data_IF_278499134344
#
_entry.id   IF_278499134344
#
_cell.length_a   1.000
_cell.length_b   1.000
_cell.length_c   1.000
_cell.angle_alpha   90.00
_cell.angle_beta   90.00
_cell.angle_gamma   90.00
#
_symmetry.space_group_name_H-M   'P 1'
#
loop_
_entity.id
_entity.type
_entity.pdbx_description
1 polymer ?
#
# COMPACT_ATOMS: atom_id res chain seq x y z
N UNK A 1 -27.21 32.26 -12.02
CA UNK A 1 -28.54 33.16 -11.74
C UNK A 1 -28.85 33.12 -10.67
N UNK A 2 -29.86 34.44 -10.52
CA UNK A 2 -29.75 35.27 -8.86
C UNK A 2 -31.23 34.04 -7.76
N UNK A 3 -30.79 34.38 -6.64
CA UNK A 3 -31.70 33.45 -5.79
C UNK A 3 -33.20 33.74 -5.59
N UNK A 4 -33.73 32.67 -5.49
CA UNK A 4 -35.15 32.86 -5.36
C UNK A 4 -35.61 33.16 -4.38
N UNK A 5 -36.68 34.48 -4.49
CA UNK A 5 -37.20 35.18 -3.32
C UNK A 5 -37.12 34.46 -2.37
N UNK A 6 -37.24 35.29 -0.81
CA UNK A 6 -37.86 34.06 0.32
C UNK A 6 -39.44 34.18 0.50
N UNK A 7 -40.00 33.22 1.19
CA UNK A 7 -40.71 32.64 0.92
C UNK A 7 -41.97 33.86 2.05
N UNK A 8 -41.13 34.59 2.81
CA UNK A 8 -41.87 35.94 3.13
C UNK A 8 -42.74 36.49 2.64
N UNK A 9 -41.44 37.14 1.74
CA UNK A 9 -41.64 38.09 0.71
C UNK A 9 -42.95 37.87 -0.33
N UNK A 10 -42.67 36.46 -0.43
CA UNK A 10 -44.11 36.07 -1.76
C UNK A 10 -45.21 36.30 -0.41
N UNK A 11 -44.92 35.78 0.48
CA UNK A 11 -46.51 35.72 1.33
C UNK A 11 -46.89 36.80 1.95
N UNK A 12 -46.14 37.86 1.63
CA UNK A 12 -46.57 39.53 2.27
C UNK A 12 -46.77 40.04 0.83
N UNK A 13 -46.04 39.56 -0.24
CA UNK A 13 -46.34 40.24 -1.86
C UNK A 13 -47.95 39.49 -2.19
N UNK A 14 -47.94 38.31 -2.14
CA UNK A 14 -49.78 37.69 -2.68
C UNK A 14 -50.89 38.57 -1.30
N UNK A 15 -50.42 38.47 -0.27
CA UNK A 15 -51.40 38.98 0.47
C UNK A 15 -51.83 40.19 0.31
N UNK A 16 -50.91 41.09 -0.17
CA UNK A 16 -50.85 42.58 -0.45
C UNK A 16 -51.94 42.39 -1.39
N UNK A 17 -52.17 41.75 -2.53
CA UNK A 17 -52.95 41.41 -4.00
C UNK A 17 -54.12 40.88 -3.63
N UNK A 18 -54.46 39.79 -2.83
CA UNK A 18 -55.64 39.68 -1.70
C UNK A 18 -56.41 40.87 -0.76
N UNK A 19 -55.70 41.55 -0.13
CA UNK A 19 -56.30 42.75 0.16
C UNK A 19 -56.47 44.00 -1.02
N UNK A 20 -56.40 43.35 -2.11
CA UNK A 20 -57.20 44.86 -3.01
C UNK A 20 -55.94 45.56 -3.55
N UNK A 21 -55.06 45.17 -3.86
CA UNK A 21 -53.28 46.31 -4.04
C UNK A 21 -53.23 45.90 -5.62
N UNK A 22 -53.31 47.09 -6.61
CA UNK A 22 -52.99 46.77 -7.56
C UNK A 22 -51.81 45.96 -8.15
N UNK A 23 -51.32 44.94 -8.90
CA UNK A 23 -50.16 44.41 -9.01
C UNK A 23 -49.31 45.37 -9.35
N UNK A 24 -49.05 46.67 -9.96
CA UNK A 24 -47.99 47.68 -10.28
C UNK A 24 -47.85 48.35 -8.69
N UNK A 25 -48.92 48.34 -7.82
CA UNK A 25 -48.47 49.01 -6.60
C UNK A 25 -47.52 48.10 -5.77
N UNK A 26 -47.85 46.93 -5.51
CA UNK A 26 -47.21 45.48 -4.90
C UNK A 26 -45.75 45.38 -5.86
N UNK A 27 -45.43 45.30 -7.23
CA UNK A 27 -44.48 45.43 -7.61
C UNK A 27 -43.21 46.18 -7.36
N UNK A 28 -44.09 47.60 -7.23
CA UNK A 28 -43.04 48.88 -7.03
C UNK A 28 -42.59 48.95 -5.51
N UNK A 29 -43.55 48.24 -4.68
CA UNK A 29 -43.88 48.43 -3.04
C UNK A 29 -42.32 47.25 -2.60
N UNK A 30 -42.55 46.25 -3.28
CA UNK A 30 -41.53 45.02 -2.96
C UNK A 30 -40.57 45.25 -3.69
N UNK A 31 -40.52 46.23 -4.96
CA UNK A 31 -39.02 46.23 -5.85
C UNK A 31 -38.71 45.03 -6.51
N UNK A 32 -40.25 43.91 -6.91
CA UNK A 32 -40.20 42.60 -7.37
C UNK A 32 -40.81 43.17 -9.18
N UNK A 33 -40.35 42.21 -10.13
CA UNK A 33 -40.74 42.67 -11.07
C UNK A 33 -42.45 42.00 -11.24
N UNK A 34 -42.74 42.92 -12.06
CA UNK A 34 -44.48 42.72 -12.41
C UNK A 34 -45.17 40.89 -12.89
N UNK A 35 -44.02 40.43 -13.63
CA UNK A 35 -43.86 39.43 -14.27
C UNK A 35 -43.66 38.22 -13.28
N UNK A 36 -43.20 38.18 -11.92
CA UNK A 36 -42.91 37.52 -10.93
C UNK A 36 -44.35 37.30 -10.33
N UNK A 37 -44.88 38.18 -9.88
CA UNK A 37 -46.45 38.51 -9.21
C UNK A 37 -47.21 37.20 -10.24
N UNK A 38 -47.38 37.77 -11.34
CA UNK A 38 -48.32 36.55 -12.35
C UNK A 38 -47.56 35.52 -12.03
N UNK A 39 -46.52 35.06 -11.61
CA UNK A 39 -45.91 34.23 -12.00
C UNK A 39 -46.71 32.85 -10.61
N UNK A 40 -46.25 34.02 -9.53
CA UNK A 40 -46.75 33.66 -7.77
C UNK A 40 -48.22 32.88 -8.37
N UNK A 41 -49.10 33.98 -8.56
CA UNK A 41 -50.86 33.95 -8.97
C UNK A 41 -50.94 32.70 -9.51
N UNK A 42 -50.49 32.73 -10.75
CA UNK A 42 -50.66 31.51 -11.22
C UNK A 42 -50.32 30.07 -10.91
N UNK A 43 -49.23 30.02 -9.61
CA UNK A 43 -48.65 28.96 -8.79
C UNK A 43 -49.84 28.61 -8.15
N UNK A 44 -50.27 29.90 -7.39
CA UNK A 44 -51.21 29.73 -6.52
C UNK A 44 -52.52 29.08 -6.89
N UNK A 45 -53.06 29.31 -7.69
CA UNK A 45 -53.89 28.64 -8.49
C UNK A 45 -53.61 27.63 -9.01
N UNK A 46 -52.42 27.00 -9.08
CA UNK A 46 -52.38 25.18 -9.74
C UNK A 46 -52.11 25.00 -8.99
N UNK A 47 -51.71 25.06 -8.02
CA UNK A 47 -51.22 24.40 -6.73
C UNK A 47 -51.15 24.44 -4.90
N UNK A 48 -51.98 25.41 -5.09
CA UNK A 48 -52.59 26.06 -4.04
C UNK A 48 -51.22 26.76 -2.67
N UNK A 49 -50.22 27.38 -3.45
CA UNK A 49 -48.89 27.66 -2.76
C UNK A 49 -48.55 28.34 -3.89
N UNK A 50 -47.82 28.97 -3.63
CA UNK A 50 -46.08 30.28 -4.26
C UNK A 50 -45.03 30.02 -3.88
N UNK A 51 -44.42 28.64 -3.05
CA UNK A 51 -42.87 28.14 -3.32
C UNK A 51 -42.35 28.42 -4.21
N UNK A 52 -41.56 28.65 -4.33
CA UNK A 52 -40.26 28.48 -5.32
C UNK A 52 -40.37 27.09 -5.88
N UNK A 53 -40.24 26.67 -7.27
CA UNK A 53 -40.00 25.85 -7.69
C UNK A 53 -38.63 25.03 -7.23
N UNK A 54 -38.30 24.14 -6.59
CA UNK A 54 -37.21 23.46 -6.40
C UNK A 54 -37.13 22.77 -7.87
N UNK A 55 -35.63 23.60 -8.58
CA UNK A 55 -34.84 23.43 -9.52
C UNK A 55 -34.68 21.32 -8.90
N UNK A 56 -35.64 20.63 -9.80
CA UNK A 56 -34.93 19.28 -9.63
C UNK A 56 -33.59 19.76 -10.09
N UNK A 57 -32.77 18.57 -9.20
CA UNK A 57 -31.49 18.07 -9.67
C UNK A 57 -30.99 18.05 -11.13
N UNK A 58 -31.47 18.35 -12.36
CA UNK A 58 -31.34 17.59 -13.32
C UNK A 58 -29.74 16.52 -13.09
N UNK A 59 -30.19 15.10 -13.05
CA UNK A 59 -28.90 14.14 -12.94
C UNK A 59 -28.22 14.54 -13.33
N UNK A 60 -27.12 14.26 -13.07
CA UNK A 60 -26.27 13.84 -13.92
C UNK A 60 -26.03 13.22 -14.54
N UNK A 61 -25.51 12.99 -16.04
CA UNK A 61 -25.70 11.43 -16.82
C UNK A 61 -24.44 10.69 -16.69
N UNK A 62 -24.31 10.23 -15.13
CA UNK A 62 -23.54 9.09 -15.28
C UNK A 62 -23.08 8.53 -16.09
N UNK A 63 -21.79 8.45 -16.90
CA UNK A 63 -21.22 8.03 -17.27
C UNK A 63 -20.85 6.44 -17.17
N UNK A 64 -20.89 5.75 -15.69
CA UNK A 64 -20.72 4.68 -15.07
C UNK A 64 -22.13 4.66 -14.47
N UNK A 65 -22.76 3.63 -14.75
CA UNK A 65 -24.34 3.18 -14.47
C UNK A 65 -24.06 2.37 -13.75
N UNK A 66 -23.70 1.06 -14.71
CA UNK A 66 -23.10 -0.06 -13.78
C UNK A 66 -22.07 -0.59 -13.04
N UNK A 67 -22.36 -0.58 -11.33
CA UNK A 67 -21.58 -0.23 -10.88
C UNK A 67 -20.54 -1.69 -10.65
N UNK A 68 -21.34 -3.07 -10.79
CA UNK A 68 -20.71 -4.42 -10.87
C UNK A 68 -19.86 -4.77 -12.11
N UNK A 69 -20.78 -4.07 -13.47
CA UNK A 69 -19.50 -4.24 -14.24
C UNK A 69 -18.20 -3.56 -14.24
N UNK A 70 -18.69 -2.34 -13.77
CA UNK A 70 -17.39 -1.55 -13.57
C UNK A 70 -16.27 -1.93 -12.56
N UNK A 71 -16.64 -2.44 -11.40
CA UNK A 71 -15.77 -3.33 -10.69
C UNK A 71 -15.11 -4.93 -11.09
N UNK A 72 -15.52 -5.54 -12.29
CA UNK A 72 -15.34 -6.59 -12.38
C UNK A 72 -14.63 -5.96 -13.54
N UNK A 73 -14.50 -5.05 -14.50
CA UNK A 73 -13.91 -4.64 -15.36
C UNK A 73 -12.00 -4.24 -14.84
N UNK A 74 -12.53 -3.25 -13.60
CA UNK A 74 -11.02 -2.79 -12.85
C UNK A 74 -10.30 -4.15 -12.39
N UNK A 75 -11.45 -5.03 -11.86
CA UNK A 75 -10.14 -6.56 -11.57
C UNK A 75 -9.47 -6.63 -12.50
N UNK A 76 -9.80 -6.88 -14.17
CA UNK A 76 -9.15 -7.51 -15.16
C UNK A 76 -7.98 -6.46 -15.64
N UNK A 77 -8.15 -4.97 -15.57
CA UNK A 77 -7.63 -4.10 -15.62
C UNK A 77 -6.99 -3.00 -14.61
N UNK A 78 -6.72 -4.23 -13.93
CA UNK A 78 -6.43 -3.10 -12.25
C UNK A 78 -4.55 -2.67 -12.49
N UNK A 79 -3.77 -3.21 -13.40
CA UNK A 79 -2.47 -2.89 -13.81
C UNK A 79 -2.35 -1.75 -14.62
N UNK A 80 -3.28 -1.28 -14.97
CA UNK A 80 -3.24 0.01 -15.93
C UNK A 80 -3.72 1.42 -15.07
N UNK A 81 -3.07 2.45 -15.87
CA UNK A 81 -3.35 3.97 -15.53
C UNK A 81 -4.54 4.40 -15.52
N UNK A 82 -5.58 5.17 -14.94
CA UNK A 82 -6.71 5.58 -14.55
C UNK A 82 -6.98 6.30 -16.33
N UNK A 83 -5.84 6.53 -16.91
CA UNK A 83 -5.86 7.14 -18.30
C UNK A 83 -6.44 6.23 -19.62
N UNK A 84 -5.66 5.10 -18.72
CA UNK A 84 -5.93 4.22 -19.89
C UNK A 84 -7.53 3.48 -20.08
N UNK A 85 -7.27 3.02 -18.55
CA UNK A 85 -8.63 2.37 -18.10
C UNK A 85 -10.51 3.68 -18.40
N UNK A 86 -9.92 4.95 -18.22
CA UNK A 86 -10.91 5.67 -19.16
C UNK A 86 -11.13 5.76 -20.43
N UNK A 87 -10.07 5.61 -21.24
CA UNK A 87 -10.14 5.30 -22.92
C UNK A 87 -10.92 3.86 -22.99
N UNK A 88 -10.14 2.87 -22.30
CA UNK A 88 -10.95 1.71 -22.41
C UNK A 88 -12.70 1.11 -21.74
N UNK A 89 -12.86 2.16 -21.35
CA UNK A 89 -13.99 1.63 -20.51
C UNK A 89 -15.60 2.60 -21.54
N UNK A 90 -15.35 3.72 -21.67
CA UNK A 90 -16.07 4.01 -23.03
C UNK A 90 -15.09 5.87 -23.15
N UNK A 91 -14.17 5.87 -23.38
CA UNK A 91 -13.45 7.08 -23.67
C UNK A 91 -14.06 8.17 -22.71
N UNK A 92 -14.08 8.19 -21.63
CA UNK A 92 -14.09 9.19 -20.24
C UNK A 92 -13.35 9.91 -19.56
N UNK A 93 -13.78 10.99 -18.67
CA UNK A 93 -12.71 11.54 -18.21
C UNK A 93 -11.71 10.68 -16.92
N UNK A 94 -9.85 10.82 -17.31
CA UNK A 94 -9.64 10.35 -15.78
C UNK A 94 -10.09 10.38 -14.80
N UNK A 95 -10.65 11.56 -14.33
CA UNK A 95 -11.19 12.26 -13.10
C UNK A 95 -12.81 11.46 -12.70
N UNK A 96 -13.13 11.06 -13.47
CA UNK A 96 -14.16 10.12 -13.40
C UNK A 96 -13.95 8.74 -12.83
N UNK A 97 -13.06 7.84 -13.88
CA UNK A 97 -12.11 7.04 -13.39
C UNK A 97 -11.58 6.88 -11.69
N UNK A 98 -11.47 7.95 -11.24
CA UNK A 98 -10.81 8.36 -9.62
C UNK A 98 -12.02 8.38 -9.19
N UNK A 99 -12.77 8.79 -9.27
CA UNK A 99 -14.03 9.36 -8.15
C UNK A 99 -14.73 7.91 -8.44
N UNK A 100 -15.09 7.03 -9.33
CA UNK A 100 -15.42 6.42 -9.65
C UNK A 100 -14.87 4.45 -8.75
N UNK A 101 -13.43 4.57 -8.81
CA UNK A 101 -12.83 3.58 -8.17
C UNK A 101 -12.65 3.73 -6.80
N UNK A 102 -12.61 5.24 -6.27
CA UNK A 102 -13.25 5.58 -4.87
C UNK A 102 -14.40 5.09 -4.49
N UNK A 103 -15.39 5.21 -4.92
CA UNK A 103 -16.88 5.16 -4.66
C UNK A 103 -16.48 3.30 -4.43
N UNK A 104 -16.00 2.54 -5.17
CA UNK A 104 -16.35 1.01 -4.97
C UNK A 104 -15.32 0.81 -4.04
N UNK A 105 -14.06 1.49 -3.32
CA UNK A 105 -12.99 1.03 -2.78
C UNK A 105 -12.06 0.37 -2.85
N UNK A 106 -11.75 1.18 -4.13
CA UNK A 106 -10.44 0.74 -5.15
C UNK A 106 -9.75 1.75 -4.77
N UNK A 107 -8.54 1.21 -3.76
CA UNK A 107 -6.93 1.59 -3.88
C UNK A 107 -6.11 2.05 -4.76
N UNK A 108 -5.16 2.46 -5.04
CA UNK A 108 -3.85 2.58 -5.52
C UNK A 108 -3.49 1.31 -4.30
N UNK A 109 -2.28 0.40 -4.83
CA UNK A 109 -1.18 -0.49 -4.12
C UNK A 109 -0.26 -0.09 -5.32
N UNK A 110 1.03 -0.61 -3.98
CA UNK A 110 2.21 -1.33 -5.16
C UNK A 110 1.89 -2.52 -5.05
N UNK A 111 2.49 -3.08 -6.93
CA UNK A 111 2.46 -4.02 -7.19
C UNK A 111 3.92 -4.81 -6.34
N UNK A 112 3.14 -5.95 -5.70
CA UNK A 112 4.01 -7.06 -5.38
C UNK A 112 4.24 -7.91 -6.10
N UNK A 113 5.36 -8.31 -6.65
CA UNK A 113 5.68 -9.56 -8.28
C UNK A 113 5.80 -10.34 -7.32
N UNK A 114 5.59 -11.60 -8.36
CA UNK A 114 5.55 -13.38 -7.78
C UNK A 114 6.74 -13.69 -9.17
N UNK A 115 7.06 -14.77 -9.49
CA UNK A 115 7.97 -15.06 -10.64
C UNK A 115 6.76 -15.95 -11.20
N UNK A 116 7.28 -15.92 -12.74
CA UNK A 116 6.54 -16.58 -13.93
C UNK A 116 7.34 -17.80 -14.02
N UNK A 117 8.39 -17.94 -13.24
CA UNK A 117 9.00 -19.51 -13.09
C UNK A 117 8.92 -20.60 -12.12
N UNK A 118 7.87 -19.72 -11.29
CA UNK A 118 7.71 -20.97 -9.96
C UNK A 118 6.86 -22.07 -10.07
N UNK A 119 6.91 -23.08 -9.59
CA UNK A 119 6.26 -24.25 -9.63
C UNK A 119 5.02 -24.14 -8.56
N UNK A 120 3.76 -24.09 -9.26
CA UNK A 120 2.60 -24.06 -8.13
C UNK A 120 2.08 -25.30 -7.83
N UNK A 121 2.89 -26.27 -8.01
CA UNK A 121 2.50 -27.86 -7.03
C UNK A 121 3.22 -27.86 -6.29
N UNK A 122 4.88 -27.84 -6.65
CA UNK A 122 5.86 -27.84 -5.27
C UNK A 122 5.72 -26.63 -4.26
N UNK A 123 5.19 -25.41 -5.00
CA UNK A 123 4.74 -24.43 -3.87
C UNK A 123 3.48 -25.23 -3.11
N UNK A 124 2.45 -25.52 -3.46
CA UNK A 124 1.39 -26.18 -2.62
C UNK A 124 1.56 -27.72 -2.15
N UNK A 125 2.54 -28.92 -2.28
CA UNK A 125 3.20 -29.36 -1.90
C UNK A 125 4.02 -29.17 -0.52
N UNK A 126 4.95 -27.66 -0.43
CA UNK A 126 5.68 -27.00 0.46
C UNK A 126 4.74 -26.59 1.51
N UNK A 127 3.68 -25.90 1.19
CA UNK A 127 2.35 -25.41 1.92
C UNK A 127 1.71 -26.50 3.02
N UNK A 128 1.58 -27.86 2.46
CA UNK A 128 0.60 -29.09 2.89
C UNK A 128 2.18 -29.43 4.07
N UNK A 129 3.16 -29.67 3.87
CA UNK A 129 4.26 -29.84 4.95
C UNK A 129 4.18 -28.65 5.77
N UNK A 130 4.30 -27.40 5.81
CA UNK A 130 4.94 -26.42 6.53
C UNK A 130 3.53 -26.34 7.51
N UNK A 131 2.09 -25.99 7.06
CA UNK A 131 0.86 -26.24 7.73
C UNK A 131 0.71 -26.95 8.84
N UNK A 132 1.41 -28.44 8.65
CA UNK A 132 1.37 -29.48 9.33
C UNK A 132 2.34 -29.66 10.38
N UNK A 133 3.46 -28.60 10.42
CA UNK A 133 4.24 -28.36 11.27
C UNK A 133 4.17 -27.22 12.69
N UNK A 134 4.36 -27.23 13.69
CA UNK A 134 4.52 -26.75 14.85
C UNK A 134 5.11 -25.63 14.27
N UNK A 135 4.54 -23.96 14.40
CA UNK A 135 5.19 -22.54 14.17
C UNK A 135 6.78 -22.24 14.85
N UNK A 136 6.34 -23.16 16.12
CA UNK A 136 7.44 -23.00 17.18
C UNK A 136 8.66 -24.02 16.66
N UNK A 137 8.52 -24.83 15.76
CA UNK A 137 9.81 -25.75 15.15
C UNK A 137 10.22 -24.74 13.96
N UNK A 138 9.49 -24.41 13.47
CA UNK A 138 10.33 -23.71 12.16
C UNK A 138 11.01 -22.21 12.61
N UNK A 139 12.29 -22.70 11.50
CA UNK A 139 13.25 -22.12 11.50
C UNK A 139 14.08 -21.05 10.26
N UNK A 140 13.13 -20.24 9.52
CA UNK A 140 13.97 -19.54 8.42
C UNK A 140 14.79 -18.54 8.29
N UNK A 141 15.98 -19.08 7.33
CA UNK A 141 17.32 -18.62 7.60
C UNK A 141 17.65 -17.81 6.20
N UNK A 142 17.97 -16.71 6.15
CA UNK A 142 18.59 -16.00 4.48
C UNK A 142 19.50 -15.04 5.21
N UNK A 143 19.81 -14.30 3.55
CA UNK A 143 20.89 -13.51 3.80
C UNK A 143 20.65 -12.08 3.28
N UNK A 144 21.32 -11.35 3.74
CA UNK A 144 21.34 -9.65 3.03
C UNK A 144 22.06 -8.82 2.99
N UNK A 145 22.41 -8.30 2.05
CA UNK A 145 23.43 -7.63 1.41
C UNK A 145 23.19 -5.73 1.64
N UNK A 146 23.96 -5.04 2.03
CA UNK A 146 23.62 -3.54 2.00
C UNK A 146 25.29 -3.09 1.43
N UNK A 147 24.71 -2.16 0.69
CA UNK A 147 26.33 -1.20 0.32
C UNK A 147 26.30 -0.10 0.26
N UNK A 148 27.79 0.65 0.61
CA UNK A 148 27.37 1.84 1.18
C UNK A 148 27.14 3.11 0.47
N UNK A 149 26.89 2.54 -0.98
CA UNK A 149 26.13 3.35 -1.60
C UNK A 149 24.62 3.39 -1.47
N UNK A 150 24.28 2.58 -0.91
CA UNK A 150 22.76 3.26 0.04
C UNK A 150 22.29 4.16 0.49
N UNK A 151 21.36 4.99 -0.07
CA UNK A 151 20.75 6.11 0.99
C UNK A 151 19.08 6.23 1.40
N UNK A 152 18.83 6.94 1.75
CA UNK A 152 17.35 6.99 2.43
C UNK A 152 16.76 7.79 1.30
N UNK A 153 15.75 7.17 0.46
CA UNK A 153 15.28 7.74 -0.75
C UNK A 153 14.37 8.55 -1.14
N UNK A 154 13.69 9.18 0.19
CA UNK A 154 13.01 10.65 0.87
C UNK A 154 13.55 11.79 1.43
N UNK A 155 12.79 13.04 0.88
CA UNK A 155 13.54 14.53 1.63
C UNK A 155 12.26 15.60 0.86
N UNK A 156 12.20 16.37 2.04
CA UNK A 156 11.37 17.08 1.84
C UNK A 156 11.80 18.47 1.36
N UNK A 157 10.75 19.19 -0.18
CA UNK A 157 10.59 20.64 -0.89
C UNK A 157 9.59 20.52 -1.27
N UNK A 158 9.53 21.66 -2.04
CA UNK A 158 8.22 22.71 -2.15
C UNK A 158 7.61 21.61 -3.20
N UNK A 159 5.98 22.07 -3.09
CA UNK A 159 5.56 21.54 -3.82
C UNK A 159 5.69 21.97 -5.08
N UNK A 160 5.65 20.84 -6.01
CA UNK A 160 6.22 20.68 -7.42
C UNK A 160 7.70 21.01 -7.96
N UNK A 161 8.70 21.22 -7.24
CA UNK A 161 10.09 21.33 -7.13
C UNK A 161 10.46 20.04 -7.08
N UNK A 162 11.86 19.03 -7.62
CA UNK A 162 12.11 18.34 -7.50
C UNK A 162 13.32 18.54 -6.42
N UNK A 163 13.55 17.09 -5.52
CA UNK A 163 14.48 17.33 -4.67
C UNK A 163 15.42 16.52 -5.31
N UNK A 164 16.37 17.78 -5.29
CA UNK A 164 18.49 17.04 -5.67
C UNK A 164 18.92 16.61 -4.65
N UNK A 165 20.01 15.11 -4.73
CA UNK A 165 20.39 15.13 -3.78
C UNK A 165 21.84 14.70 -4.80
N UNK A 166 23.07 14.65 -4.36
CA UNK A 166 24.40 14.06 -4.77
C UNK A 166 24.39 12.70 -3.97
N UNK A 167 24.86 11.44 -4.30
CA UNK A 167 25.21 10.36 -4.20
C UNK A 167 26.91 10.16 -4.45
N UNK A 168 27.32 9.34 -4.14
CA UNK A 168 28.52 8.53 -4.47
C UNK A 168 28.22 7.61 -5.02
N UNK A 169 28.94 7.43 -6.57
CA UNK A 169 28.67 6.20 -7.21
C UNK A 169 29.70 5.04 -7.06
N UNK A 170 30.45 5.47 -6.34
CA UNK A 170 31.76 4.44 -6.20
C UNK A 170 31.27 3.59 -4.68
N UNK A 171 31.08 1.78 -5.45
CA UNK A 171 30.59 0.95 -4.33
C UNK A 171 32.30 0.80 -3.98
N UNK A 172 32.04 1.13 -2.81
CA UNK A 172 33.65 -0.04 -1.97
C UNK A 172 33.88 -0.39 -1.01
N UNK A 173 32.10 -0.49 -0.14
CA UNK A 173 32.15 -1.49 0.68
C UNK A 173 30.80 -1.84 0.71
N UNK A 174 30.48 -3.37 1.10
CA UNK A 174 29.82 -4.22 1.18
C UNK A 174 29.57 -5.19 2.79
N UNK A 175 28.81 -4.54 3.29
CA UNK A 175 28.04 -5.49 4.62
C UNK A 175 27.31 -6.54 4.16
N UNK A 176 27.33 -7.74 4.24
CA UNK A 176 26.15 -8.55 4.53
C UNK A 176 25.68 -9.01 5.70
N UNK A 177 24.70 -9.57 6.20
CA UNK A 177 23.95 -9.88 7.06
C UNK A 177 23.45 -11.37 7.08
N UNK A 178 23.22 -12.08 7.91
CA UNK A 178 22.77 -13.62 8.26
C UNK A 178 22.51 -13.74 9.44
N UNK A 179 21.13 -14.27 9.52
CA UNK A 179 20.30 -14.63 11.03
C UNK A 179 19.33 -15.49 10.54
N UNK A 180 18.64 -16.24 11.78
CA UNK A 180 17.69 -17.01 11.46
C UNK A 180 16.56 -16.35 12.24
N UNK A 181 15.23 -16.71 11.42
CA UNK A 181 14.43 -16.37 12.49
C UNK A 181 13.16 -17.52 13.30
N UNK A 182 12.57 -17.16 14.51
CA UNK A 182 12.07 -18.26 15.15
C UNK A 182 11.23 -17.64 15.89
N UNK A 183 9.39 -17.59 15.66
CA UNK A 183 8.26 -17.33 15.83
C UNK A 183 8.65 -15.94 16.04
N UNK A 184 8.96 -15.13 14.84
CA UNK A 184 9.17 -13.89 14.34
C UNK A 184 10.03 -13.27 15.42
N UNK A 185 11.03 -14.34 15.92
CA UNK A 185 12.58 -13.12 16.50
C UNK A 185 13.53 -13.81 15.87
N UNK A 186 14.33 -12.63 15.16
CA UNK A 186 15.51 -13.35 14.63
C UNK A 186 16.42 -13.39 15.84
N UNK A 187 17.04 -14.79 15.02
CA UNK A 187 18.13 -15.50 16.51
C UNK A 187 19.48 -15.73 15.82
N UNK A 188 20.15 -16.05 16.02
CA UNK A 188 21.69 -15.61 15.90
C UNK A 188 22.28 -14.60 14.52
N UNK A 189 21.89 -13.62 15.53
CA UNK A 189 22.11 -12.36 14.28
C UNK A 189 23.66 -12.41 13.56
N UNK A 190 24.35 -12.13 12.67
CA UNK A 190 25.60 -11.55 12.16
C UNK A 190 25.96 -11.04 11.09
N UNK A 191 26.91 -10.33 11.09
CA UNK A 191 27.29 -9.34 10.50
C UNK A 191 28.82 -9.37 9.84
N UNK A 192 29.07 -9.10 8.33
CA UNK A 192 30.01 -9.65 7.66
C UNK A 192 30.45 -8.69 6.66
N UNK A 193 31.57 -8.49 6.41
CA UNK A 193 31.92 -7.92 4.88
C UNK A 193 31.94 -8.89 3.74
N UNK A 194 31.82 -8.07 2.78
CA UNK A 194 31.89 -8.88 1.69
C UNK A 194 30.33 -9.75 0.74
N UNK A 195 30.00 -10.81 0.35
CA UNK A 195 29.31 -11.63 0.18
C UNK A 195 29.47 -13.10 0.58
N UNK A 196 28.49 -13.01 0.88
CA UNK A 196 28.12 -14.94 1.53
C UNK A 196 28.53 -15.96 0.79
N UNK A 197 29.14 -17.14 1.14
CA UNK A 197 29.94 -18.39 0.54
C UNK A 197 29.70 -19.37 1.53
N UNK A 198 29.66 -20.08 0.99
CA UNK A 198 29.50 -21.61 1.47
C UNK A 198 30.67 -21.77 3.54
N UNK A 199 31.75 -21.19 3.25
CA UNK A 199 32.49 -21.39 4.15
C UNK A 199 32.25 -20.25 5.22
N UNK A 200 31.29 -18.97 4.96
CA UNK A 200 30.81 -18.16 5.85
C UNK A 200 29.51 -18.52 6.67
N UNK A 201 28.92 -19.10 5.19
CA UNK A 201 27.36 -20.31 5.97
C UNK A 201 27.41 -20.82 6.89
N UNK A 202 28.23 -21.96 6.41
CA UNK A 202 28.71 -23.21 7.43
C UNK A 202 29.17 -22.72 8.78
N UNK A 203 30.43 -21.96 8.45
CA UNK A 203 30.60 -21.48 9.95
C UNK A 203 29.98 -21.30 10.77
N UNK A 204 29.11 -20.33 10.40
CA UNK A 204 27.73 -19.17 11.04
C UNK A 204 27.08 -20.47 11.53
N UNK A 205 26.24 -21.57 10.53
CA UNK A 205 25.37 -22.21 11.33
C UNK A 205 25.72 -23.16 12.47
N UNK A 206 26.48 -24.04 12.21
CA UNK A 206 27.87 -24.68 13.42
C UNK A 206 27.73 -23.67 14.43
N UNK A 207 28.80 -22.31 13.92
CA UNK A 207 28.98 -21.54 15.45
C UNK A 207 28.05 -21.07 16.30
N UNK A 208 27.45 -20.14 15.47
CA UNK A 208 26.03 -19.36 16.37
C UNK A 208 24.15 -20.10 16.78
N UNK A 209 24.25 -21.04 14.77
CA UNK A 209 22.56 -21.26 15.60
C UNK A 209 22.76 -22.65 15.43
N UNK A 210 23.26 -23.90 15.00
CA UNK A 210 23.23 -25.09 15.95
C UNK A 210 22.81 -25.13 17.48
N UNK A 211 23.80 -24.10 17.95
CA UNK A 211 23.98 -24.43 19.83
C UNK A 211 22.67 -23.87 20.03
N UNK A 212 21.81 -23.27 19.30
CA UNK A 212 20.57 -22.05 20.12
C UNK A 212 19.43 -23.21 19.45
N UNK A 213 18.98 -23.99 18.26
CA UNK A 213 17.98 -25.34 18.14
C UNK A 213 17.86 -26.08 19.03
N UNK A 214 16.53 -25.54 19.30
CA UNK A 214 15.57 -26.39 19.98
C UNK A 214 15.51 -27.97 19.32
N UNK A 215 15.05 -29.24 19.92
CA UNK A 215 15.71 -30.45 19.59
C UNK A 215 14.11 -30.46 18.51
N UNK A 216 14.49 -31.38 17.29
CA UNK A 216 13.62 -31.13 16.01
C UNK A 216 12.76 -29.83 15.34
N UNK A 217 13.79 -28.88 15.27
CA UNK A 217 13.24 -27.87 14.24
C UNK A 217 13.10 -28.04 12.91
N UNK A 218 12.72 -27.52 12.08
CA UNK A 218 12.69 -27.89 10.50
C UNK A 218 13.05 -26.14 9.68
N UNK A 219 14.67 -26.47 9.49
CA UNK A 219 15.14 -25.21 8.85
C UNK A 219 14.93 -25.01 7.23
N UNK A 220 14.52 -23.76 7.37
CA UNK A 220 13.49 -24.01 5.99
C UNK A 220 14.98 -22.64 5.45
N UNK A 221 15.20 -23.09 3.73
CA UNK A 221 16.39 -22.44 3.40
C UNK A 221 15.76 -22.20 1.87
N UNK A 222 16.52 -21.12 1.08
CA UNK A 222 16.70 -20.85 -0.34
C UNK A 222 17.30 -22.01 -1.25
N UNK A 223 17.12 -21.95 -2.42
CA UNK A 223 17.95 -23.09 -3.35
C UNK A 223 19.72 -22.74 -3.35
N UNK A 224 20.08 -21.60 -2.87
CA UNK A 224 21.84 -21.73 -2.97
C UNK A 224 22.31 -22.51 -2.70
N UNK A 225 23.66 -22.47 -3.98
CA UNK A 225 24.45 -23.81 -3.91
C UNK A 225 25.07 -23.58 -2.70
N UNK A 226 25.46 -22.61 -1.63
CA UNK A 226 25.78 -22.82 -0.69
C UNK A 226 25.48 -23.43 0.45
N UNK A 227 24.10 -23.22 0.84
CA UNK A 227 23.09 -23.85 1.29
C UNK A 227 23.46 -25.68 1.21
N UNK A 228 23.64 -25.76 0.64
CA UNK A 228 23.54 -27.75 0.08
C UNK A 228 24.75 -28.02 0.35
N UNK A 229 25.35 -27.81 1.32
CA UNK A 229 26.95 -28.21 1.90
C UNK A 229 26.57 -29.41 2.88
N UNK A 230 27.54 -30.60 2.56
CA UNK A 230 27.18 -31.89 3.45
C UNK A 230 27.34 -31.76 4.99
N UNK A 231 28.29 -30.84 5.16
CA UNK A 231 28.34 -30.42 6.67
C UNK A 231 26.98 -29.50 7.23
N UNK A 232 26.42 -28.88 6.18
CA UNK A 232 25.17 -28.31 6.82
C UNK A 232 24.06 -29.13 7.04
N UNK A 233 23.57 -30.68 6.62
CA UNK A 233 23.11 -31.54 6.72
C UNK A 233 23.64 -32.35 7.78
N UNK A 234 25.07 -32.90 8.05
CA UNK A 234 25.32 -33.30 9.03
C UNK A 234 24.75 -32.48 10.44
N UNK A 235 25.44 -30.98 11.03
CA UNK A 235 25.02 -30.27 11.97
C UNK A 235 23.41 -30.39 11.97
N UNK A 236 22.97 -29.97 11.16
CA UNK A 236 21.68 -30.16 11.14
C UNK A 236 21.14 -31.49 11.84
N UNK A 237 21.55 -32.70 11.38
CA UNK A 237 21.31 -33.93 11.73
C UNK A 237 21.96 -33.89 13.26
N UNK A 238 22.73 -33.74 13.25
CA UNK A 238 23.58 -33.22 15.17
C UNK A 238 22.75 -32.88 16.05
N UNK A 239 21.92 -32.10 15.80
CA UNK A 239 20.79 -31.12 16.86
C UNK A 239 19.26 -31.40 16.45
N UNK A 240 19.08 -32.83 15.45
CA UNK A 240 18.14 -33.36 15.47
C UNK A 240 16.69 -32.17 14.38
N UNK A 241 17.61 -31.74 13.37
CA UNK A 241 16.94 -30.95 13.16
C UNK A 241 16.81 -31.12 11.42
N UNK A 242 15.87 -30.81 10.74
CA UNK A 242 15.64 -31.20 9.40
C UNK A 242 15.76 -30.22 8.69
N UNK A 243 16.18 -30.15 7.44
CA UNK A 243 16.64 -28.79 6.70
C UNK A 243 15.39 -29.19 5.28
N UNK A 244 14.75 -27.69 4.98
CA UNK A 244 13.55 -28.16 4.00
C UNK A 244 14.33 -27.08 2.84
N UNK A 245 14.20 -27.43 1.69
CA UNK A 245 14.32 -26.30 0.57
C UNK A 245 12.79 -25.91 0.10
N UNK A 246 13.46 -24.22 -0.15
CA UNK A 246 11.57 -23.83 -0.35
C UNK A 246 11.54 -24.07 -1.93
N UNK A 247 10.62 -23.79 -2.55
CA UNK A 247 10.40 -24.08 -3.73
C UNK A 247 10.81 -23.23 -4.67
N UNK A 248 11.61 -23.25 -5.88
CA UNK A 248 12.20 -22.35 -6.70
C UNK A 248 11.29 -21.17 -7.10
N UNK A 249 11.89 -19.70 -7.26
CA UNK A 249 11.14 -18.75 -6.66
C UNK A 249 10.21 -18.45 -6.07
N UNK A 250 10.21 -18.59 -4.72
CA UNK A 250 9.18 -18.84 -3.52
C UNK A 250 9.80 -17.82 -2.42
N UNK A 251 10.11 -16.73 -2.44
CA UNK A 251 10.82 -16.00 -1.89
C UNK A 251 9.76 -15.33 -0.35
N UNK A 252 8.52 -15.66 -1.52
CA UNK A 252 7.14 -14.91 -0.66
C UNK A 252 6.97 -15.83 0.62
N UNK A 253 7.49 -17.29 0.22
CA UNK A 253 7.46 -18.47 1.58
C UNK A 253 8.43 -18.23 2.54
N UNK A 254 9.62 -17.27 2.56
CA UNK A 254 10.64 -17.17 3.74
C UNK A 254 10.36 -15.73 4.57
N UNK A 255 9.70 -16.16 5.50
CA UNK A 255 9.11 -15.05 6.90
C UNK A 255 10.03 -14.03 7.20
N UNK A 256 11.61 -14.20 7.24
CA UNK A 256 12.64 -13.23 7.51
C UNK A 256 13.13 -12.44 6.19
N UNK A 257 12.67 -12.56 4.96
CA UNK A 257 12.51 -11.37 3.92
C UNK A 257 11.99 -10.18 4.48
N UNK A 258 10.89 -10.11 4.78
CA UNK A 258 10.22 -9.01 5.77
C UNK A 258 10.85 -8.08 6.67
N UNK A 259 12.36 -8.65 7.18
CA UNK A 259 12.45 -8.42 8.77
C UNK A 259 13.51 -7.30 8.10
N UNK A 260 14.33 -8.29 6.53
CA UNK A 260 15.77 -7.06 6.00
C UNK A 260 14.89 -5.70 5.59
N UNK A 261 13.62 -5.75 4.93
CA UNK A 261 13.25 -4.18 4.52
C UNK A 261 13.54 -3.25 5.69
N UNK A 262 12.75 -3.90 7.37
CA UNK A 262 12.85 -3.07 7.90
C UNK A 262 14.31 -2.63 8.26
N UNK A 263 15.42 -3.79 8.63
CA UNK A 263 17.11 -3.27 9.14
C UNK A 263 17.49 -2.58 7.93
N UNK A 264 17.65 -2.88 7.14
CA UNK A 264 17.90 -2.11 5.62
C UNK A 264 17.48 -1.08 5.28
N UNK A 265 16.73 0.04 5.56
CA UNK A 265 15.99 1.06 5.62
C UNK A 265 16.45 1.58 7.39
N UNK A 266 16.48 1.16 8.44
CA UNK A 266 17.05 1.77 9.13
C UNK A 266 18.88 1.81 9.49
N UNK A 267 19.19 1.14 8.58
CA UNK A 267 20.47 1.09 7.84
C UNK A 267 20.97 2.69 7.32
N UNK A 268 20.06 2.87 6.34
CA UNK A 268 19.92 3.91 5.67
C UNK A 268 20.03 5.15 6.34
N UNK A 269 19.33 5.31 7.41
CA UNK A 269 19.14 6.19 8.63
C UNK A 269 19.92 6.20 9.29
N UNK A 270 20.92 5.17 9.64
CA UNK A 270 21.94 5.82 10.38
C UNK A 270 23.18 5.92 9.62
N UNK A 271 23.39 5.31 8.60
CA UNK A 271 24.65 5.73 7.34
C UNK A 271 25.28 6.69 7.85
N UNK A 272 24.25 8.19 7.98
CA UNK A 272 24.52 9.53 8.18
C UNK A 272 25.34 10.18 9.28
N UNK A 273 25.11 8.87 10.65
CA UNK A 273 25.11 9.05 11.88
C UNK A 273 26.05 8.43 12.13
N UNK A 274 26.85 7.69 11.73
CA UNK A 274 27.77 7.00 11.90
C UNK A 274 29.23 7.28 11.08
N UNK A 275 30.10 7.33 11.98
CA UNK A 275 31.62 7.69 11.08
C UNK A 275 32.16 6.53 9.72
N UNK A 276 31.64 5.42 10.52
CA UNK A 276 32.40 3.78 9.72
C UNK A 276 30.66 3.73 8.92
N UNK A 277 30.75 2.67 8.08
CA UNK A 277 29.50 2.18 7.34
C UNK A 277 29.02 0.45 7.85
N UNK A 278 30.14 0.46 8.89
CA UNK A 278 30.00 -1.25 9.36
C UNK A 278 29.30 -0.53 10.47
N UNK A 279 29.44 0.42 11.20
CA UNK A 279 29.18 0.76 12.47
C UNK A 279 27.47 0.86 12.39
N UNK A 280 27.38 1.49 11.36
CA UNK A 280 25.53 2.28 10.49
C UNK A 280 24.71 0.82 10.73
N UNK A 281 25.55 -0.30 10.33
CA UNK A 281 24.81 -1.36 9.93
C UNK A 281 24.63 -2.09 11.75
N UNK A 282 25.67 -2.20 11.85
CA UNK A 282 25.53 -2.77 13.31
C UNK A 282 24.82 -2.62 14.55
N UNK A 283 24.81 -1.09 14.47
CA UNK A 283 23.63 -0.64 15.32
C UNK A 283 22.17 -0.38 14.90
N UNK A 284 22.10 -0.90 13.37
CA UNK A 284 20.26 -1.25 12.93
C UNK A 284 20.34 -2.57 13.79
N UNK A 285 21.23 -3.69 13.96
CA UNK A 285 20.78 -4.58 14.59
C UNK A 285 20.46 -4.90 16.04
N UNK A 286 21.62 -4.30 16.22
CA UNK A 286 21.35 -4.12 18.01
C UNK A 286 19.93 -3.46 18.43
N UNK A 287 19.76 -3.06 17.72
CA UNK A 287 18.07 -2.25 18.56
C UNK A 287 17.12 -2.87 18.09
N UNK A 288 16.80 -3.93 17.43
CA UNK A 288 15.74 -4.66 16.92
C UNK A 288 15.81 -5.79 17.73
N UNK A 289 17.08 -5.78 19.38
CA UNK A 289 16.82 -6.63 20.26
C UNK A 289 17.09 -5.84 21.74
N UNK A 290 16.20 -5.46 21.81
CA UNK A 290 16.34 -5.52 23.39
C UNK A 290 17.36 -6.50 23.95
N UNK A 291 18.27 -6.15 24.53
CA UNK A 291 19.40 -7.34 25.19
C UNK A 291 18.47 -7.80 26.61
N UNK A 292 18.70 -9.69 26.03
CA UNK A 292 18.13 -10.45 27.24
C UNK A 292 18.36 -9.87 28.53
#
# INVERSE_FOLDING_TARGET
>A
MPAAYSYDLRKKAIQALDEGESKTAVAKRFKIGRVTLYKWEKRRKETGDFQSKKLGNRGYNHKITDWNAFAEFVKKHGDKTQSEVAKLWGNISRQTIHRALKKIGFTRKKKTYGYKERNEEKRAEFLKVISAKSPEKLVYIDESGIDNTEDYPYGYCRKGERFHALKSGKKTQRVSMIAALNKGKIVAPMTFEGYCDTEIFTGWFEQFLAPILQPGPTVILDNATFHKSKKIVEFAKSVGAEIMYLPPYSPDFNDIEHYWFAIKNRVRRNIPLFKSFRHAVDSAFLHLFPLL
#
